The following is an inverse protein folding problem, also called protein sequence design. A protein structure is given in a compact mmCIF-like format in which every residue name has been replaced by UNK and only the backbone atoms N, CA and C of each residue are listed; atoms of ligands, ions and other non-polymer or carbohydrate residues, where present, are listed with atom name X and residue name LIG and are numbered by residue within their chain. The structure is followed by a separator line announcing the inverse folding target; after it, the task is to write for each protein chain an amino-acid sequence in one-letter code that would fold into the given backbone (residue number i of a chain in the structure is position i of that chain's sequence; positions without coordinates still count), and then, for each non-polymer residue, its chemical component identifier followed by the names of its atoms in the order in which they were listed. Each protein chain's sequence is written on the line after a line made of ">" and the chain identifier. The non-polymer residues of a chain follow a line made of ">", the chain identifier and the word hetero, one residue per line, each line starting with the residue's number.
data_IF_939378292244
#
_entry.id   IF_939378292244
#
_cell.length_a   1.000
_cell.length_b   1.000
_cell.length_c   1.000
_cell.angle_alpha   90.00
_cell.angle_beta   90.00
_cell.angle_gamma   90.00
#
_symmetry.space_group_name_H-M   'P 1'
#
loop_
_entity.id
_entity.type
_entity.pdbx_description
1 polymer ?
#
# COMPACT_ATOMS: atom_id res chain seq x y z
N UNK A 1 6.94 5.79 0.75
CA UNK A 1 6.39 4.17 0.53
C UNK A 1 6.90 3.32 2.28
N UNK A 2 6.05 2.73 2.85
CA UNK A 2 6.48 2.10 3.50
C UNK A 2 6.78 0.70 3.38
N UNK A 3 7.99 -0.10 3.70
CA UNK A 3 7.95 -1.91 3.05
C UNK A 3 7.52 -2.55 4.13
N UNK A 4 6.79 -3.93 3.45
CA UNK A 4 6.27 -4.56 4.57
C UNK A 4 7.33 -5.22 5.05
N UNK A 5 8.76 -4.88 4.71
CA UNK A 5 10.00 -5.91 5.82
C UNK A 5 10.26 -4.68 7.15
N UNK A 6 9.53 -3.56 7.37
CA UNK A 6 9.45 -2.39 8.22
C UNK A 6 8.50 -2.72 9.32
N UNK A 7 7.39 -4.07 8.64
CA UNK A 7 6.17 -4.18 9.77
C UNK A 7 6.50 -5.94 10.28
N UNK A 8 7.31 -6.58 9.76
CA UNK A 8 7.80 -7.78 9.98
C UNK A 8 8.84 -7.71 11.68
N UNK A 9 8.31 -8.50 12.21
CA UNK A 9 9.01 -9.14 13.83
C UNK A 9 10.47 -9.28 13.17
N UNK A 10 11.17 -9.49 14.04
CA UNK A 10 12.99 -9.94 14.50
C UNK A 10 12.71 -11.02 13.89
N UNK A 11 12.27 -11.84 14.15
CA UNK A 11 12.32 -13.78 13.53
C UNK A 11 12.48 -13.77 11.98
N UNK A 12 11.40 -12.69 11.12
CA UNK A 12 11.26 -12.88 9.90
C UNK A 12 12.02 -12.00 9.43
N UNK A 13 12.56 -10.46 9.60
CA UNK A 13 14.08 -10.17 9.15
C UNK A 13 15.00 -10.37 9.21
N UNK A 14 15.19 -11.51 10.39
CA UNK A 14 16.88 -12.30 10.67
C UNK A 14 16.47 -13.44 9.54
N UNK A 15 15.33 -13.98 9.23
CA UNK A 15 15.13 -14.87 8.08
C UNK A 15 15.14 -14.80 7.00
N UNK A 16 14.53 -13.97 6.39
CA UNK A 16 13.78 -13.38 5.04
C UNK A 16 14.50 -12.38 4.59
N UNK A 17 15.07 -11.88 3.59
CA UNK A 17 15.21 -10.37 2.86
C UNK A 17 13.94 -9.24 2.68
N UNK A 18 14.29 -8.32 2.29
CA UNK A 18 13.35 -6.86 2.59
C UNK A 18 12.29 -7.80 0.85
N UNK A 19 13.00 -8.48 -0.19
CA UNK A 19 12.22 -9.01 -1.07
C UNK A 19 11.13 -10.34 -0.98
N UNK A 20 11.50 -10.56 0.35
CA UNK A 20 10.38 -11.73 0.82
C UNK A 20 11.09 -13.14 0.22
N UNK A 21 12.83 -13.18 -0.11
CA UNK A 21 13.69 -14.15 -0.50
C UNK A 21 14.19 -15.02 1.00
N UNK A 22 14.33 -16.39 1.01
CA UNK A 22 14.67 -17.10 2.22
C UNK A 22 16.10 -16.96 2.10
N UNK A 23 16.61 -16.13 3.58
CA UNK A 23 18.59 -16.52 3.54
C UNK A 23 18.97 -17.77 4.03
N UNK A 24 20.21 -17.96 3.75
CA UNK A 24 20.78 -19.44 3.46
C UNK A 24 20.99 -19.96 5.19
N UNK A 25 20.72 -19.62 5.68
CA UNK A 25 20.68 -20.20 7.67
C UNK A 25 19.15 -20.37 8.01
N UNK A 26 18.08 -20.09 7.14
CA UNK A 26 16.74 -20.26 7.57
C UNK A 26 16.84 -21.50 6.46
N UNK A 27 17.05 -21.49 5.15
CA UNK A 27 16.89 -22.70 4.54
C UNK A 27 17.61 -23.84 4.82
N UNK A 28 18.98 -23.89 5.72
CA UNK A 28 19.99 -24.86 6.48
C UNK A 28 19.19 -25.42 7.50
N UNK A 29 18.26 -24.44 8.36
CA UNK A 29 17.77 -24.52 9.81
C UNK A 29 16.48 -25.44 9.29
N UNK A 30 16.11 -25.23 8.51
CA UNK A 30 14.76 -26.29 7.72
C UNK A 30 15.20 -27.72 7.85
N UNK A 31 15.89 -27.84 6.72
CA UNK A 31 16.51 -29.06 6.36
C UNK A 31 17.03 -29.80 7.09
N UNK A 32 17.58 -29.39 8.47
CA UNK A 32 18.00 -29.61 9.47
C UNK A 32 17.02 -30.26 10.18
N UNK A 33 15.84 -29.70 10.12
CA UNK A 33 14.27 -29.79 10.62
C UNK A 33 13.78 -31.18 9.43
N UNK A 34 14.37 -31.63 8.94
CA UNK A 34 13.29 -32.94 7.92
C UNK A 34 12.43 -32.39 6.88
N UNK A 35 12.38 -30.99 7.02
CA UNK A 35 12.07 -30.13 5.88
C UNK A 35 12.35 -31.27 4.40
N UNK A 36 11.41 -31.24 3.18
CA UNK A 36 11.67 -31.35 1.77
C UNK A 36 12.07 -29.92 0.97
N UNK A 37 13.38 -29.84 0.22
CA UNK A 37 13.59 -28.65 -0.59
C UNK A 37 12.38 -28.16 -1.52
N UNK A 38 11.24 -28.93 -1.90
CA UNK A 38 10.14 -28.33 -2.33
C UNK A 38 9.04 -27.71 -1.01
N UNK A 39 9.10 -28.02 0.04
CA UNK A 39 8.42 -27.17 0.90
C UNK A 39 9.11 -26.14 1.41
N UNK A 40 10.54 -25.83 1.47
CA UNK A 40 11.21 -24.94 1.58
C UNK A 40 10.94 -23.65 0.29
N UNK A 41 11.32 -24.37 -1.06
CA UNK A 41 10.76 -23.82 -1.63
C UNK A 41 9.30 -22.59 -1.66
N UNK A 42 8.45 -23.58 -1.62
CA UNK A 42 7.21 -23.10 -1.40
C UNK A 42 6.84 -22.04 -0.11
N UNK A 43 7.88 -22.46 0.95
CA UNK A 43 7.77 -21.27 2.22
C UNK A 43 8.16 -19.90 2.10
N UNK A 44 9.34 -19.82 1.11
CA UNK A 44 9.63 -19.07 0.39
C UNK A 44 8.98 -18.35 -0.79
N UNK A 45 8.59 -18.94 -1.47
CA UNK A 45 7.58 -18.40 -2.75
C UNK A 45 6.48 -17.64 -1.61
N UNK A 46 5.76 -18.08 -1.03
CA UNK A 46 4.71 -17.88 -0.13
C UNK A 46 5.16 -16.36 0.70
N UNK A 47 6.48 -15.75 1.15
CA UNK A 47 6.99 -14.80 1.37
C UNK A 47 7.34 -13.68 0.95
N UNK A 48 7.62 -14.26 -0.49
CA UNK A 48 7.68 -13.28 -1.52
C UNK A 48 6.59 -12.80 -2.20
N UNK A 49 5.35 -13.61 -2.42
CA UNK A 49 3.88 -13.15 -2.85
C UNK A 49 3.46 -12.28 -1.73
N UNK A 50 3.83 -12.77 -0.59
CA UNK A 50 3.28 -11.48 0.49
C UNK A 50 3.99 -10.27 0.29
N UNK A 51 5.07 -9.86 0.42
CA UNK A 51 5.83 -8.63 -0.67
C UNK A 51 4.57 -8.06 -1.56
N UNK A 52 5.22 -9.10 -2.71
CA UNK A 52 4.60 -8.44 -3.65
C UNK A 52 3.22 -8.17 -3.89
N UNK A 53 2.12 -8.72 -2.89
CA UNK A 53 0.64 -8.06 -2.97
C UNK A 53 0.72 -7.00 -1.67
N UNK A 54 1.53 -6.77 -0.85
CA UNK A 54 1.95 -5.29 -0.06
C UNK A 54 2.15 -4.24 -1.15
N UNK A 55 3.31 -4.67 -2.04
CA UNK A 55 3.75 -3.61 -2.74
C UNK A 55 2.56 -2.88 -4.25
N UNK A 56 1.90 -4.41 -4.67
CA UNK A 56 0.49 -3.95 -5.84
C UNK A 56 -0.29 -2.99 -5.24
N UNK A 57 -0.57 -3.41 -3.52
CA UNK A 57 -1.66 -2.68 -2.79
C UNK A 57 -1.13 -1.15 -2.47
N UNK A 58 0.35 -0.94 -2.29
CA UNK A 58 0.19 0.19 -1.67
C UNK A 58 0.77 1.02 -2.88
N UNK A 59 0.90 0.45 -4.17
CA UNK A 59 0.88 1.02 -5.76
C UNK A 59 -0.38 1.28 -6.02
N UNK A 60 -1.58 0.54 -6.26
CA UNK A 60 -3.16 0.82 -6.13
C UNK A 60 -3.43 2.51 -5.72
N UNK A 61 -2.87 2.38 -4.62
CA UNK A 61 -3.40 2.91 -3.55
C UNK A 61 -2.72 4.75 -3.64
N UNK A 62 -1.82 4.70 -4.12
CA UNK A 62 -1.14 5.61 -4.72
C UNK A 62 -1.52 6.11 -6.27
N UNK A 63 -1.99 5.26 -6.90
CA UNK A 63 -2.29 5.33 -8.38
C UNK A 63 -3.90 6.17 -8.01
N UNK A 64 -4.75 5.44 -7.06
CA UNK A 64 -6.03 6.00 -7.00
C UNK A 64 -6.51 7.22 -6.25
N UNK A 65 -5.38 7.58 -5.11
CA UNK A 65 -5.49 8.34 -3.81
C UNK A 65 -4.15 9.52 -3.80
N UNK A 66 -3.49 9.26 -4.67
CA UNK A 66 -2.42 10.07 -4.66
C UNK A 66 -1.01 9.93 -3.14
N UNK A 67 -1.76 9.02 -2.22
CA UNK A 67 -0.99 8.30 -1.43
C UNK A 67 -1.17 7.03 -1.33
N UNK A 68 0.32 6.35 -0.57
CA UNK A 68 0.02 4.98 -0.74
C UNK A 68 -1.45 4.38 1.23
N UNK A 69 -1.19 3.52 0.65
CA UNK A 69 -1.82 2.84 1.25
C UNK A 69 -1.54 2.92 3.21
N UNK A 70 -0.30 2.79 3.44
CA UNK A 70 0.58 2.68 4.96
C UNK A 70 0.45 4.14 5.18
N UNK A 71 0.62 5.01 4.18
CA UNK A 71 0.63 6.68 4.94
C UNK A 71 -0.53 6.91 5.10
N UNK A 72 -2.34 6.52 4.37
CA UNK A 72 -3.06 6.55 4.77
C UNK A 72 -3.85 6.24 6.10
N UNK A 73 -2.74 4.81 6.28
CA UNK A 73 -3.23 4.26 7.60
C UNK A 73 -2.74 4.61 8.52
N UNK A 74 -1.61 5.61 8.65
CA UNK A 74 -0.50 5.96 9.34
C UNK A 74 -0.87 7.64 9.62
N UNK A 75 -2.25 7.85 9.09
CA UNK A 75 -3.06 9.11 9.09
C UNK A 75 -3.82 9.31 9.74
N UNK A 76 -4.10 8.14 10.87
CA UNK A 76 -5.09 7.99 12.31
C UNK A 76 -6.23 7.90 11.42
N UNK A 77 -7.16 7.03 10.59
CA UNK A 77 -8.18 6.80 10.48
C UNK A 77 -9.22 7.99 10.08
N UNK A 78 -9.01 8.82 9.58
CA UNK A 78 -9.70 9.60 8.72
C UNK A 78 -10.04 8.27 7.98
N UNK A 79 -11.52 8.35 8.11
CA UNK A 79 -12.27 7.24 7.09
C UNK A 79 -12.00 7.36 5.60
N UNK A 80 -12.30 6.58 4.80
CA UNK A 80 -12.42 7.35 3.07
C UNK A 80 -13.34 7.61 2.62
N UNK A 81 -14.34 7.65 3.58
CA UNK A 81 -15.73 8.27 3.40
C UNK A 81 -15.66 9.59 3.71
N UNK A 82 -14.47 10.12 4.49
CA UNK A 82 -14.14 11.01 5.38
C UNK A 82 -13.52 11.75 4.57
N UNK A 83 -12.80 11.19 4.14
CA UNK A 83 -11.21 12.01 2.70
C UNK A 83 -12.43 12.17 1.78
N UNK A 84 -13.62 11.05 0.93
CA UNK A 84 -14.59 11.53 -0.02
C UNK A 84 -15.24 12.62 -0.05
N UNK A 85 -15.76 12.84 1.47
CA UNK A 85 -16.34 14.43 2.28
C UNK A 85 -16.19 15.59 2.03
N UNK A 86 -14.51 15.34 1.99
CA UNK A 86 -13.68 16.84 2.35
C UNK A 86 -13.57 16.85 0.52
N UNK A 87 -13.52 15.70 0.11
CA UNK A 87 -12.96 15.98 -1.63
C UNK A 87 -14.41 16.98 -1.79
N UNK A 88 -15.73 16.23 -1.70
CA UNK A 88 -16.70 16.52 -2.80
C UNK A 88 -17.04 17.94 -1.90
N UNK A 89 -17.23 18.63 -0.66
CA UNK A 89 -16.78 19.91 0.07
C UNK A 89 -15.91 20.41 -0.90
N UNK A 90 -14.58 20.47 -0.67
CA UNK A 90 -13.43 21.10 -1.62
C UNK A 90 -13.74 21.35 -2.73
N UNK A 91 -14.34 20.75 -3.75
CA UNK A 91 -14.65 20.39 -5.47
C UNK A 91 -15.72 21.61 -5.41
N UNK A 92 -17.04 21.59 -4.46
CA UNK A 92 -18.54 22.28 -4.24
C UNK A 92 -17.98 23.61 -4.08
N UNK A 93 -16.81 23.31 -3.56
CA UNK A 93 -16.48 25.29 -2.82
C UNK A 93 -15.56 25.93 -3.91
N UNK A 94 -15.25 24.93 -5.02
CA UNK A 94 -14.16 25.63 -5.96
C UNK A 94 -12.79 25.70 -5.39
N UNK A 95 -12.01 24.88 -4.08
CA UNK A 95 -10.84 24.91 -3.93
C UNK A 95 -9.82 24.67 -4.49
N UNK A 96 -8.72 25.03 -4.90
CA UNK A 96 -7.84 24.68 -6.00
C UNK A 96 -7.56 23.13 -5.91
N UNK A 97 -7.08 22.57 -6.92
CA UNK A 97 -7.18 20.82 -7.44
C UNK A 97 -6.21 20.46 -6.53
N UNK A 98 -5.00 21.00 -5.73
CA UNK A 98 -3.71 21.10 -5.43
C UNK A 98 -3.55 20.41 -4.42
N UNK A 99 -5.06 21.68 -3.09
CA UNK A 99 -5.43 21.38 -1.95
C UNK A 99 -6.02 20.58 -1.95
N UNK A 100 -6.84 19.45 -2.93
CA UNK A 100 -7.53 18.69 -2.57
C UNK A 100 -7.14 17.78 -2.07
N UNK A 101 -8.02 16.85 -0.82
CA UNK A 101 -7.03 15.49 -0.42
C UNK A 101 -7.35 14.32 -0.68
N UNK A 102 -8.09 14.10 -1.64
CA UNK A 102 -7.62 13.20 -3.01
C UNK A 102 -6.91 13.57 -4.12
N UNK A 103 -6.55 12.78 -4.95
CA UNK A 103 -5.86 13.03 -6.34
C UNK A 103 -7.62 12.83 -7.38
N UNK A 104 -7.35 13.43 -8.18
CA UNK A 104 -8.33 13.86 -9.13
C UNK A 104 -8.07 14.42 -10.60
N UNK A 105 -8.75 13.42 -11.54
CA UNK A 105 -8.32 14.01 -12.87
C UNK A 105 -9.13 15.31 -13.31
N UNK A 106 -8.06 16.11 -13.57
CA UNK A 106 -8.24 18.01 -13.82
C UNK A 106 -9.62 17.63 -14.76
N UNK A 107 -9.42 17.22 -15.84
CA UNK A 107 -10.84 17.07 -16.26
C UNK A 107 -12.30 16.82 -15.89
N UNK A 108 -11.92 15.96 -15.00
CA UNK A 108 -13.41 15.27 -14.11
C UNK A 108 -13.25 16.12 -13.25
N UNK A 109 -12.54 16.79 -12.30
CA UNK A 109 -12.85 18.22 -11.75
C UNK A 109 -13.07 19.29 -12.29
N UNK A 110 -13.18 19.85 -13.41
CA UNK A 110 -13.58 20.76 -13.74
C UNK A 110 -15.45 20.63 -14.08
N UNK A 111 -15.48 19.23 -14.74
CA UNK A 111 -16.55 19.20 -15.01
C UNK A 111 -17.40 18.98 -13.58
N UNK A 112 -17.17 18.23 -12.70
CA UNK A 112 -17.85 18.42 -11.16
C UNK A 112 -17.88 19.99 -10.68
N UNK A 113 -17.20 21.08 -10.77
CA UNK A 113 -17.30 22.24 -10.43
C UNK A 113 -18.14 22.73 -11.56
N UNK A 114 -17.98 22.97 -12.52
CA UNK A 114 -19.02 23.00 -13.54
C UNK A 114 -20.23 22.73 -12.99
N UNK A 115 -20.46 21.20 -13.05
CA UNK A 115 -21.99 20.79 -12.40
C UNK A 115 -22.50 21.66 -11.60
N UNK A 116 -21.37 21.76 -10.42
CA UNK A 116 -21.73 22.74 -9.37
C UNK A 116 -22.14 24.17 -9.63
N UNK A 117 -22.13 24.47 -10.83
CA UNK A 117 -22.51 26.08 -10.90
C UNK A 117 -21.38 27.27 -10.59
N UNK A 118 -20.29 26.80 -10.49
CA UNK A 118 -19.01 27.78 -9.28
C UNK A 118 -18.21 27.87 -11.11
N UNK A 119 -18.71 27.20 -12.26
CA UNK A 119 -17.63 27.96 -13.24
C UNK A 119 -18.59 28.07 -14.01
#
# INVERSE_FOLDING_TARGET
>A
MARLYDSWDFLDQMDYNPDGSMKPHKRERLLARGMSPSNIAYLENQKMLEVKKYDEREQQWLEKYGIPYSEWEAQGRQSLAELERRQNIAIRNGEEISSLPLDIDPDDYYEQVRNAGLL
#
